data_IF_103504876056
#
_entry.id   IF_103504876056
#
_cell.length_a   1.000
_cell.length_b   1.000
_cell.length_c   1.000
_cell.angle_alpha   90.00
_cell.angle_beta   90.00
_cell.angle_gamma   90.00
#
_symmetry.space_group_name_H-M   'P 1'
#
loop_
_entity.id
_entity.type
_entity.pdbx_description
1 polymer ?
#
# COMPACT_ATOMS: atom_id res chain seq x y z
N UNK A 1 21.58 -25.01 11.64
CA UNK A 1 22.26 -24.05 11.36
C UNK A 1 21.16 -23.56 9.95
N UNK A 2 20.49 -22.29 10.12
CA UNK A 2 19.47 -21.11 9.67
C UNK A 2 20.12 -20.60 9.02
N UNK A 3 20.12 -20.47 7.51
CA UNK A 3 20.86 -19.60 7.18
C UNK A 3 20.03 -18.38 6.93
N UNK A 4 20.78 -16.98 7.53
CA UNK A 4 20.07 -15.81 7.52
C UNK A 4 19.27 -15.37 6.21
N UNK A 5 18.49 -14.82 6.13
CA UNK A 5 18.00 -14.28 4.82
C UNK A 5 19.00 -13.04 4.62
N UNK A 6 19.54 -13.16 3.55
CA UNK A 6 20.24 -12.13 2.26
C UNK A 6 19.50 -10.50 2.88
N UNK A 7 20.54 -9.90 3.72
CA UNK A 7 19.80 -8.58 3.28
C UNK A 7 20.83 -8.40 1.68
N UNK A 8 19.68 -7.83 1.15
CA UNK A 8 19.97 -7.21 -0.53
C UNK A 8 21.41 -6.64 -0.08
N UNK A 9 22.86 -7.22 -0.45
CA UNK A 9 24.34 -6.65 -0.84
C UNK A 9 23.93 -5.59 -1.82
N UNK A 10 24.35 -4.55 -1.77
CA UNK A 10 24.52 -3.29 -2.11
C UNK A 10 25.04 -4.13 -3.86
N UNK A 11 24.27 -4.27 -4.80
CA UNK A 11 24.66 -4.02 -6.02
C UNK A 11 25.97 -2.28 -6.41
N UNK A 12 26.33 -2.87 -6.98
CA UNK A 12 27.39 -1.55 -6.88
C UNK A 12 26.17 -0.05 -7.68
N UNK A 13 26.37 0.94 -7.92
CA UNK A 13 25.27 1.97 -7.85
C UNK A 13 25.55 2.21 -9.10
N UNK A 14 24.27 2.00 -10.38
CA UNK A 14 23.95 2.02 -11.23
C UNK A 14 24.35 3.14 -11.96
N UNK A 15 25.37 3.96 -12.20
CA UNK A 15 25.94 5.04 -13.01
C UNK A 15 25.74 5.13 -14.57
N UNK A 16 24.62 5.37 -14.90
CA UNK A 16 23.51 5.48 -16.18
C UNK A 16 23.67 6.42 -16.30
N UNK A 17 24.12 7.66 -18.10
CA UNK A 17 22.80 8.86 -18.23
C UNK A 17 22.10 8.02 -18.70
N UNK A 18 20.51 8.69 -18.04
CA UNK A 18 19.06 8.65 -18.34
C UNK A 18 18.64 9.14 -19.67
N UNK A 19 18.64 8.62 -20.40
CA UNK A 19 17.74 8.91 -21.68
C UNK A 19 16.40 10.29 -21.73
N UNK A 20 15.93 10.15 -20.56
CA UNK A 20 14.38 11.18 -20.14
C UNK A 20 14.69 11.08 -18.58
N UNK A 21 13.55 12.29 -18.27
CA UNK A 21 13.67 11.93 -16.85
C UNK A 21 12.23 10.83 -15.91
N UNK A 22 12.98 10.33 -15.22
CA UNK A 22 11.92 9.67 -13.83
C UNK A 22 10.24 10.07 -14.00
N UNK A 23 9.95 10.25 -14.30
CA UNK A 23 8.26 10.70 -13.99
C UNK A 23 7.65 10.08 -12.42
N UNK A 24 7.51 10.79 -11.69
CA UNK A 24 6.73 10.32 -10.37
C UNK A 24 5.19 11.39 -10.66
N UNK A 25 4.73 10.00 -10.47
CA UNK A 25 3.38 10.57 -10.45
C UNK A 25 2.45 10.64 -9.27
N UNK A 26 2.62 11.54 -8.28
CA UNK A 26 2.13 11.85 -7.46
C UNK A 26 1.15 12.78 -6.97
N UNK A 27 0.32 12.49 -6.14
CA UNK A 27 -0.77 13.28 -6.09
C UNK A 27 -0.95 13.95 -4.43
N UNK A 28 -0.02 13.44 -3.44
CA UNK A 28 0.34 13.61 -1.92
C UNK A 28 1.53 14.68 -1.82
N UNK A 29 1.05 15.69 -1.41
CA UNK A 29 2.59 16.49 -1.88
C UNK A 29 3.42 16.02 -0.58
N UNK A 30 3.71 15.27 0.38
CA UNK A 30 4.72 14.80 0.94
C UNK A 30 5.21 13.71 1.21
N UNK A 31 4.30 12.38 0.00
CA UNK A 31 4.40 11.17 0.10
C UNK A 31 6.01 10.75 -0.61
N UNK A 32 6.25 11.39 -1.31
CA UNK A 32 7.28 11.32 -2.49
C UNK A 32 8.70 12.37 -1.94
N UNK A 33 8.48 12.90 -0.97
CA UNK A 33 9.80 13.89 -0.31
C UNK A 33 10.95 13.24 -0.26
N UNK A 34 11.10 11.80 0.41
CA UNK A 34 12.61 11.05 0.90
C UNK A 34 12.62 10.52 -0.49
N UNK A 35 12.06 10.16 -1.44
CA UNK A 35 12.01 10.01 -2.54
C UNK A 35 13.06 10.75 -3.32
N UNK A 36 11.80 12.30 -3.46
CA UNK A 36 12.56 13.35 -4.29
C UNK A 36 14.07 13.75 -4.08
N UNK A 37 14.15 13.95 -2.35
CA UNK A 37 15.49 14.08 -1.86
C UNK A 37 16.15 13.83 -2.06
N UNK A 38 16.51 12.07 -2.51
CA UNK A 38 17.51 11.13 -3.35
C UNK A 38 17.72 11.16 -4.37
N UNK A 39 16.91 11.41 -5.27
CA UNK A 39 16.72 11.55 -6.50
C UNK A 39 17.91 12.74 -7.10
N UNK A 40 17.29 14.08 -6.18
CA UNK A 40 18.20 15.55 -6.03
C UNK A 40 19.77 15.17 -5.73
N UNK A 41 19.38 14.43 -4.45
CA UNK A 41 20.90 13.81 -4.38
C UNK A 41 21.89 13.50 -4.98
N UNK A 42 21.59 12.43 -5.70
CA UNK A 42 22.10 11.37 -6.87
C UNK A 42 21.96 12.61 -8.26
N UNK A 43 21.47 13.23 -8.50
CA UNK A 43 21.23 14.74 -9.49
C UNK A 43 21.03 13.75 -10.34
N UNK A 44 19.58 12.61 -10.57
CA UNK A 44 19.14 12.20 -11.75
C UNK A 44 18.18 12.80 -12.28
N UNK A 45 17.68 12.98 -13.11
CA UNK A 45 16.40 13.84 -13.70
C UNK A 45 15.32 13.28 -13.35
N UNK A 46 14.45 13.96 -12.84
CA UNK A 46 13.02 13.61 -12.71
C UNK A 46 12.24 14.93 -12.79
N UNK A 47 10.61 14.09 -13.05
CA UNK A 47 9.11 15.11 -13.03
C UNK A 47 8.44 14.76 -12.37
N UNK A 48 7.83 15.80 -11.52
CA UNK A 48 6.85 15.72 -11.04
C UNK A 48 5.39 15.72 -11.78
N UNK A 49 4.58 14.70 -11.77
CA UNK A 49 3.34 14.75 -12.63
C UNK A 49 2.22 14.60 -11.65
N UNK A 50 1.46 16.27 -11.31
CA UNK A 50 0.23 16.14 -10.68
C UNK A 50 -1.26 15.40 -11.56
N UNK A 51 -1.13 14.66 -10.85
CA UNK A 51 -2.43 13.73 -12.24
C UNK A 51 -3.74 14.13 -11.19
N UNK A 52 -4.11 14.75 -10.50
CA UNK A 52 -5.02 15.41 -9.98
C UNK A 52 -5.94 16.65 -11.24
N UNK A 53 -5.10 16.83 -11.69
CA UNK A 53 -5.13 17.89 -12.89
C UNK A 53 -4.01 17.96 -13.53
N UNK A 54 -4.09 16.86 -14.82
CA UNK A 54 -3.49 16.31 -15.99
C UNK A 54 -4.64 16.04 -17.04
N UNK A 55 -3.88 16.34 -18.01
CA UNK A 55 -4.75 15.17 -19.54
C UNK A 55 -3.42 15.24 -20.42
N UNK A 56 -3.66 13.88 -21.26
CA UNK A 56 -2.88 13.42 -22.26
C UNK A 56 -3.64 12.94 -22.95
N UNK A 57 -2.95 12.80 -24.40
CA UNK A 57 -3.51 12.56 -25.59
C UNK A 57 -3.10 10.94 -26.32
N UNK A 58 -3.90 9.97 -26.23
CA UNK A 58 -3.62 8.94 -26.57
C UNK A 58 -2.89 8.65 -28.05
N UNK A 59 -3.24 9.91 -28.83
CA UNK A 59 -2.40 9.60 -30.46
C UNK A 59 -0.67 10.14 -29.97
N UNK A 60 -0.63 10.86 -28.75
CA UNK A 60 0.71 10.83 -28.39
C UNK A 60 1.60 9.87 -28.36
N UNK A 61 2.06 9.42 -28.99
CA UNK A 61 3.06 7.72 -28.58
C UNK A 61 4.60 8.57 -28.68
N UNK A 62 5.33 9.40 -28.14
CA UNK A 62 6.66 9.42 -27.72
C UNK A 62 6.68 9.13 -25.92
N UNK A 63 7.50 8.36 -25.77
CA UNK A 63 7.94 7.93 -24.99
C UNK A 63 8.63 9.38 -24.28
N UNK A 64 8.31 9.89 -23.01
CA UNK A 64 8.35 11.23 -22.57
C UNK A 64 9.56 10.84 -21.55
N UNK A 65 9.14 9.35 -20.93
CA UNK A 65 9.81 9.09 -19.45
C UNK A 65 10.80 7.77 -19.85
N UNK A 66 11.58 7.71 -18.78
CA UNK A 66 12.27 6.42 -19.09
C UNK A 66 12.00 5.35 -18.22
N UNK A 67 11.13 6.06 -17.08
CA UNK A 67 9.86 5.55 -15.86
C UNK A 67 9.36 5.72 -15.12
N UNK A 68 8.32 5.35 -15.11
CA UNK A 68 7.31 6.00 -14.31
C UNK A 68 7.10 5.35 -12.71
N UNK A 69 7.25 6.11 -11.78
CA UNK A 69 7.03 6.16 -10.26
C UNK A 69 5.29 6.25 -10.25
N UNK A 70 4.84 5.26 -9.65
CA UNK A 70 3.57 5.53 -9.50
C UNK A 70 3.28 5.42 -8.11
N UNK A 71 3.01 7.33 -7.79
CA UNK A 71 2.52 6.66 -6.01
C UNK A 71 1.44 6.92 -5.67
N UNK A 72 0.41 6.83 -6.19
CA UNK A 72 -1.07 7.42 -6.09
C UNK A 72 -1.50 6.21 -5.17
N UNK A 73 -2.05 7.00 -3.98
CA UNK A 73 -2.96 6.50 -2.87
C UNK A 73 -4.34 6.12 -2.78
N UNK A 74 -4.72 5.27 -2.77
CA UNK A 74 -6.16 4.65 -2.72
C UNK A 74 -6.96 6.01 -1.96
N UNK A 75 -6.14 6.28 -0.57
CA UNK A 75 -6.97 7.71 0.08
C UNK A 75 -7.43 8.80 -0.93
N UNK A 76 -6.63 9.28 -1.91
CA UNK A 76 -6.78 10.86 -2.24
C UNK A 76 -8.33 10.89 -2.72
N UNK A 77 -9.33 10.24 -2.44
CA UNK A 77 -11.02 10.67 -2.43
C UNK A 77 -10.88 11.88 -1.09
N UNK A 78 -10.20 11.31 0.06
CA UNK A 78 -10.27 11.97 1.34
C UNK A 78 -9.70 13.17 1.29
N UNK A 79 -8.75 13.44 0.37
CA UNK A 79 -8.25 14.77 0.05
C UNK A 79 -9.04 15.65 -1.49
N UNK A 80 -10.39 15.53 -1.55
CA UNK A 80 -11.16 15.24 -2.20
C UNK A 80 -10.93 15.02 -4.19
N UNK A 81 -9.86 14.06 -4.56
CA UNK A 81 -9.54 13.85 -5.50
C UNK A 81 -10.13 12.72 -5.89
N UNK A 82 -11.07 11.78 -5.41
CA UNK A 82 -11.87 10.94 -5.64
C UNK A 82 -11.83 10.08 -7.42
N UNK A 83 -12.12 11.22 -8.40
CA UNK A 83 -12.01 10.76 -9.62
C UNK A 83 -10.47 10.03 -10.01
N UNK A 84 -9.52 10.93 -9.60
CA UNK A 84 -7.93 10.21 -9.39
C UNK A 84 -7.84 8.50 -9.72
N UNK A 85 -8.28 7.95 -8.90
CA UNK A 85 -8.07 6.85 -8.92
C UNK A 85 -8.41 5.73 -10.05
N UNK A 86 -9.27 6.69 -10.88
CA UNK A 86 -9.85 5.95 -12.22
C UNK A 86 -9.10 6.41 -13.14
N UNK A 87 -9.16 8.00 -13.26
CA UNK A 87 -7.62 8.59 -14.31
C UNK A 87 -6.72 8.02 -14.50
N UNK A 88 -5.88 7.60 -12.82
CA UNK A 88 -4.43 6.82 -12.85
C UNK A 88 -4.68 5.51 -13.35
N UNK A 89 -5.57 4.88 -13.22
CA UNK A 89 -5.50 3.29 -14.26
C UNK A 89 -5.31 3.67 -15.76
N UNK A 90 -6.28 4.86 -16.22
CA UNK A 90 -6.37 4.99 -17.94
C UNK A 90 -5.29 5.54 -18.04
N UNK A 91 -4.16 6.59 -17.26
CA UNK A 91 -2.86 6.88 -17.51
C UNK A 91 -1.91 5.71 -17.39
N UNK A 92 -1.49 4.89 -16.54
CA UNK A 92 -0.48 4.14 -16.10
C UNK A 92 -0.81 2.79 -17.51
N UNK A 93 -1.80 2.27 -17.96
CA UNK A 93 -2.36 1.32 -19.35
C UNK A 93 -1.80 2.43 -20.29
N UNK A 94 -2.07 3.64 -20.42
CA UNK A 94 -1.44 4.32 -21.40
C UNK A 94 -0.01 4.48 -21.96
N UNK A 95 0.92 4.73 -20.37
CA UNK A 95 2.04 4.52 -20.77
C UNK A 95 2.78 3.48 -20.72
N UNK A 96 2.32 2.00 -20.37
CA UNK A 96 2.48 1.12 -20.47
C UNK A 96 2.68 0.43 -22.03
N UNK A 97 1.44 0.98 -22.49
CA UNK A 97 1.60 0.95 -24.14
C UNK A 97 2.38 1.75 -24.70
N UNK A 98 2.90 2.36 -23.85
CA UNK A 98 3.75 3.23 -25.33
C UNK A 98 5.52 2.44 -24.66
N UNK A 99 5.05 1.28 -23.93
CA UNK A 99 6.68 0.57 -23.61
C UNK A 99 7.40 0.96 -22.36
N UNK A 100 6.87 2.38 -22.04
CA UNK A 100 7.55 3.14 -20.73
C UNK A 100 7.28 2.15 -19.36
N UNK A 101 8.26 1.91 -18.57
CA UNK A 101 8.31 0.64 -17.47
C UNK A 101 7.32 1.60 -16.41
N UNK A 102 6.63 0.97 -15.52
CA UNK A 102 6.25 1.52 -15.12
C UNK A 102 6.38 0.71 -13.21
N UNK A 103 6.46 1.61 -12.28
CA UNK A 103 6.65 1.01 -11.20
C UNK A 103 5.41 1.57 -10.00
N UNK A 104 4.16 0.40 -9.27
CA UNK A 104 4.23 -0.43 -9.49
C UNK A 104 3.42 -0.38 -11.32
N UNK A 105 3.06 -1.66 -11.84
CA UNK A 105 2.24 -1.57 -13.53
C UNK A 105 0.75 -0.89 -13.01
N UNK A 106 -0.40 -0.96 -14.05
CA UNK A 106 -1.77 -1.10 -13.70
C UNK A 106 -2.16 -2.13 -12.90
N UNK A 107 -1.77 -2.77 -13.31
CA UNK A 107 -1.70 -4.65 -12.79
C UNK A 107 -1.85 -4.68 -11.38
N UNK A 108 -0.43 -4.18 -10.79
CA UNK A 108 -0.47 -4.34 -9.27
C UNK A 108 -1.23 -2.68 -8.41
N UNK A 109 -1.70 -2.05 -9.18
CA UNK A 109 -2.28 -0.49 -8.76
C UNK A 109 -4.34 -1.25 -9.31
N UNK A 110 -4.42 -2.12 -9.56
CA UNK A 110 -5.80 -2.43 -9.22
C UNK A 110 -6.04 -3.49 -7.89
N UNK A 111 -5.01 -3.70 -7.56
CA UNK A 111 -4.92 -4.63 -6.16
C UNK A 111 -4.83 -3.62 -4.99
N UNK A 112 -4.00 -2.26 -5.00
CA UNK A 112 -3.73 -1.16 -4.05
C UNK A 112 -5.46 -1.05 -3.60
N UNK A 113 -6.14 -0.55 -5.16
CA UNK A 113 -7.25 0.37 -4.66
C UNK A 113 -8.27 -0.63 -4.25
N UNK A 114 -8.53 -1.89 -4.43
CA UNK A 114 -9.41 -2.55 -4.35
C UNK A 114 -9.06 -4.01 -3.23
N UNK A 115 -10.04 -3.73 -2.14
CA UNK A 115 -9.94 -5.22 -1.27
C UNK A 115 -10.93 -6.26 -1.38
N UNK A 116 -11.71 -5.79 -3.03
CA UNK A 116 -12.41 -7.21 -3.60
C UNK A 116 -11.50 -8.15 -3.96
N UNK A 117 -10.57 -7.40 -4.76
CA UNK A 117 -9.69 -8.07 -5.44
C UNK A 117 -8.29 -8.55 -4.40
N UNK A 118 -8.04 -8.42 -3.56
CA UNK A 118 -7.02 -8.36 -2.61
C UNK A 118 -7.61 -9.54 -2.02
N UNK A 119 -9.08 -9.82 -1.77
CA UNK A 119 -9.67 -10.75 -1.33
C UNK A 119 -9.99 -11.99 -2.62
N UNK A 120 -9.96 -11.76 -3.40
CA UNK A 120 -9.80 -13.11 -4.65
C UNK A 120 -8.35 -13.20 -4.68
N UNK A 121 -7.71 -12.49 -4.73
CA UNK A 121 -5.89 -12.71 -4.61
C UNK A 121 -5.54 -13.99 -3.72
N UNK A 122 -6.10 -13.64 -2.47
CA UNK A 122 -5.67 -14.84 -1.25
C UNK A 122 -6.16 -15.71 -1.65
N UNK A 123 -7.77 -15.93 -1.69
CA UNK A 123 -8.20 -17.31 -2.51
C UNK A 123 -7.42 -18.38 -3.74
N UNK A 124 -7.11 -17.24 -4.42
CA UNK A 124 -6.52 -17.80 -5.67
C UNK A 124 -4.41 -17.96 -5.26
N UNK A 125 -3.98 -17.56 -4.59
CA UNK A 125 -2.44 -18.29 -3.85
C UNK A 125 -3.11 -18.81 -2.75
N UNK A 126 -4.33 -19.23 -2.16
CA UNK A 126 -4.30 -20.24 -1.27
C UNK A 126 -3.92 -20.24 0.13
N UNK A 127 -3.42 -18.92 0.44
CA UNK A 127 -3.32 -18.32 1.72
C UNK A 127 -4.52 -18.13 2.63
N UNK A 128 -4.77 -17.87 3.76
CA UNK A 128 -5.69 -17.61 4.83
C UNK A 128 -5.71 -16.01 4.52
N UNK A 129 -7.38 -16.22 4.95
CA UNK A 129 -7.73 -14.49 5.03
C UNK A 129 -9.19 -14.32 6.06
N UNK A 130 -9.44 -13.49 6.53
CA UNK A 130 -10.43 -13.56 6.81
C UNK A 130 -11.77 -13.51 6.19
N UNK A 131 -12.34 -14.78 6.99
CA UNK A 131 -13.76 -14.61 5.30
C UNK A 131 -14.65 -13.55 5.41
N UNK A 132 -14.55 -13.48 4.16
CA UNK A 132 -15.46 -11.73 3.29
C UNK A 132 -16.42 -12.39 2.47
N UNK A 133 -17.78 -11.05 2.61
CA UNK A 133 -17.96 -11.40 1.18
C UNK A 133 -18.39 -9.93 1.09
N UNK A 134 -18.46 -9.75 -0.30
CA UNK A 134 -18.23 -8.03 -1.11
C UNK A 134 -19.92 -8.15 -1.16
N UNK A 135 -20.02 -6.50 -1.32
CA UNK A 135 -21.35 -6.21 -1.37
C UNK A 135 -21.51 -4.88 -1.94
N UNK A 136 -22.01 -4.65 -2.84
CA UNK A 136 -22.51 -3.17 -3.62
C UNK A 136 -23.80 -2.69 -3.12
N UNK A 137 -24.71 -3.33 -2.23
CA UNK A 137 -25.65 -2.21 -1.27
C UNK A 137 -26.23 -2.73 -0.09
N UNK A 138 -26.42 -1.62 0.36
CA UNK A 138 -26.53 -1.80 2.11
C UNK A 138 -27.25 -2.94 2.53
N UNK A 139 -28.72 -3.10 1.41
CA UNK A 139 -29.49 -4.31 1.86
C UNK A 139 -29.08 -5.59 1.66
N UNK A 140 -27.81 -5.89 1.23
CA UNK A 140 -27.09 -6.45 1.05
C UNK A 140 -26.32 -7.12 2.19
N UNK A 141 -25.93 -5.94 3.39
CA UNK A 141 -25.32 -6.31 4.05
C UNK A 141 -25.49 -7.19 5.40
N UNK A 142 -26.88 -7.54 5.92
CA UNK A 142 -27.46 -8.28 6.88
C UNK A 142 -27.22 -9.62 6.69
N UNK A 143 -27.90 -9.94 5.04
CA UNK A 143 -27.89 -11.27 4.49
C UNK A 143 -26.45 -11.59 4.65
N UNK A 144 -25.32 -10.93 4.46
CA UNK A 144 -24.03 -11.27 4.06
C UNK A 144 -23.29 -11.27 5.53
N UNK A 145 -23.82 -10.67 6.67
CA UNK A 145 -23.66 -10.78 7.92
C UNK A 145 -23.85 -12.26 8.25
N UNK A 146 -25.06 -12.54 8.20
CA UNK A 146 -25.64 -14.24 8.62
C UNK A 146 -25.00 -15.20 8.11
N UNK A 147 -23.40 -15.13 7.03
CA UNK A 147 -23.04 -16.34 6.97
C UNK A 147 -21.53 -16.40 7.43
N UNK A 148 -21.54 -15.21 8.23
CA UNK A 148 -20.12 -14.86 8.90
C UNK A 148 -19.83 -14.86 11.04
N UNK A 149 -19.11 -15.11 11.24
CA UNK A 149 -19.23 -15.37 12.53
C UNK A 149 -18.84 -13.52 13.47
N UNK A 150 -19.27 -13.12 14.04
CA UNK A 150 -19.44 -11.79 14.78
C UNK A 150 -18.08 -12.25 15.98
N UNK A 151 -17.37 -10.86 16.39
CA UNK A 151 -17.83 -9.71 15.53
C UNK A 151 -17.16 -9.41 13.73
N UNK A 152 -17.86 -8.92 13.36
CA UNK A 152 -17.89 -8.49 11.99
C UNK A 152 -17.30 -7.00 11.63
N UNK A 153 -16.15 -6.72 10.32
CA UNK A 153 -16.30 -5.44 9.72
C UNK A 153 -16.64 -5.25 8.92
N UNK A 154 -17.39 -3.98 8.62
CA UNK A 154 -18.02 -3.31 7.35
C UNK A 154 -16.93 -2.63 6.92
N UNK A 155 -16.44 -2.55 6.19
CA UNK A 155 -14.98 -1.53 5.08
C UNK A 155 -15.32 -1.23 3.97
N UNK A 156 -15.18 0.10 3.70
CA UNK A 156 -15.49 -0.08 2.10
C UNK A 156 -14.40 -0.53 1.44
N UNK A 157 -14.47 -0.84 -0.21
CA UNK A 157 -13.03 -1.41 -1.09
C UNK A 157 -12.47 -0.48 -1.55
N UNK A 158 -12.61 0.76 -1.72
CA UNK A 158 -11.59 1.27 -1.89
C UNK A 158 -11.05 2.61 -0.82
N UNK A 159 -10.18 2.29 0.11
CA UNK A 159 -9.67 3.28 1.13
C UNK A 159 -8.45 2.96 1.70
N UNK A 160 -7.66 3.73 2.33
CA UNK A 160 -6.48 3.33 2.79
C UNK A 160 -6.64 3.74 4.71
N UNK A 161 -5.20 3.56 5.40
CA UNK A 161 -5.16 4.28 7.01
C UNK A 161 -6.08 3.50 7.41
N UNK A 162 -6.79 2.65 7.61
CA UNK A 162 -7.82 2.34 8.14
C UNK A 162 -9.50 2.97 8.65
N UNK A 163 -9.46 4.15 7.15
CA UNK A 163 -10.66 4.49 7.24
C UNK A 163 -11.71 4.03 7.03
N UNK A 164 -13.14 4.96 7.75
CA UNK A 164 -13.93 4.47 7.60
C UNK A 164 -14.70 2.55 7.48
N UNK A 165 -13.51 1.91 8.30
CA UNK A 165 -13.85 0.60 8.60
C UNK A 165 -14.48 0.51 9.87
N UNK A 166 -15.56 0.06 10.11
CA UNK A 166 -16.33 -0.06 11.20
C UNK A 166 -16.90 -1.54 12.28
N UNK A 167 -16.66 -1.66 13.09
CA UNK A 167 -16.43 -3.05 13.97
C UNK A 167 -17.74 -3.22 14.70
N UNK A 168 -18.60 -4.46 14.34
CA UNK A 168 -19.97 -4.87 14.49
C UNK A 168 -19.55 -6.00 15.71
N UNK A 169 -20.49 -6.11 16.95
CA UNK A 169 -19.91 -7.09 17.65
C UNK A 169 -21.35 -7.77 17.96
N UNK A 170 -22.42 -7.30 17.32
CA UNK A 170 -23.84 -8.08 17.35
C UNK A 170 -24.06 -7.66 16.29
N UNK A 171 -25.04 -8.67 15.60
CA UNK A 171 -25.99 -8.40 14.47
C UNK A 171 -26.83 -6.68 14.79
N UNK A 172 -27.44 -6.61 15.58
CA UNK A 172 -28.43 -5.86 15.99
C UNK A 172 -27.38 -4.09 16.04
N UNK A 173 -26.22 -4.18 16.39
CA UNK A 173 -25.35 -3.03 16.38
C UNK A 173 -25.26 -3.03 14.60
N UNK A 174 -25.08 -3.80 13.96
CA UNK A 174 -25.14 -3.56 12.62
C UNK A 174 -26.22 -2.89 12.19
N UNK A 175 -27.59 -3.42 12.22
CA UNK A 175 -28.69 -3.37 11.98
C UNK A 175 -28.95 -1.96 12.40
N UNK A 176 -28.55 -1.51 13.39
CA UNK A 176 -29.00 0.07 14.06
C UNK A 176 -27.99 0.99 12.81
N UNK A 177 -26.93 0.28 12.27
CA UNK A 177 -25.83 1.28 12.01
C UNK A 177 -26.23 1.34 10.21
N UNK A 178 -26.17 0.60 9.61
CA UNK A 178 -26.68 0.12 7.80
C UNK A 178 -26.82 1.68 7.33
N UNK A 179 -27.96 2.07 7.44
CA UNK A 179 -28.19 3.22 6.93
C UNK A 179 -27.03 4.05 6.73
N UNK A 180 -26.20 4.44 7.37
CA UNK A 180 -25.20 5.39 7.83
C UNK A 180 -23.71 4.74 7.40
N UNK A 181 -23.77 3.93 6.85
CA UNK A 181 -22.47 3.27 6.60
C UNK A 181 -21.48 3.91 5.17
N UNK A 182 -20.91 3.88 5.36
CA UNK A 182 -19.98 4.62 3.94
C UNK A 182 -19.07 3.52 2.97
N UNK A 183 -19.97 3.32 1.81
CA UNK A 183 -18.82 2.07 1.19
C UNK A 183 -17.71 2.94 0.11
N UNK A 184 -17.45 4.29 0.42
CA UNK A 184 -16.66 4.87 -0.16
C UNK A 184 -16.93 5.09 -1.91
N UNK A 185 -15.95 5.71 -2.70
CA UNK A 185 -15.95 6.45 -3.36
C UNK A 185 -16.13 5.40 -4.79
N UNK A 186 -16.53 3.96 -4.47
CA UNK A 186 -17.15 2.94 -5.75
C UNK A 186 -18.21 2.11 -5.55
N UNK A 187 -18.79 2.43 -4.44
CA UNK A 187 -19.82 2.24 -3.72
C UNK A 187 -19.97 0.95 -3.41
N UNK A 188 -19.33 -0.12 -2.96
CA UNK A 188 -18.76 -1.02 -2.85
C UNK A 188 -18.10 -1.74 -1.53
N UNK A 189 -18.73 -2.35 -0.84
CA UNK A 189 -18.19 -2.78 0.53
C UNK A 189 -17.73 -4.25 0.92
N UNK A 190 -17.03 -4.60 2.09
CA UNK A 190 -16.52 -5.69 2.44
C UNK A 190 -16.89 -5.49 3.93
N UNK A 191 -17.60 -7.25 4.05
CA UNK A 191 -18.36 -7.57 5.22
C UNK A 191 -17.35 -9.02 5.62
N UNK A 192 -16.72 -8.54 6.77
CA UNK A 192 -15.86 -9.50 6.79
C UNK A 192 -15.56 -10.12 8.56
N UNK A 193 -15.33 -11.28 8.51
CA UNK A 193 -15.05 -11.75 10.18
C UNK A 193 -13.90 -10.82 11.19
N UNK A 194 -14.21 -10.14 12.07
CA UNK A 194 -13.30 -9.84 12.67
C UNK A 194 -12.57 -10.88 13.18
N UNK A 195 -10.62 -10.67 12.80
CA UNK A 195 -10.16 -11.93 13.60
C UNK A 195 -9.35 -10.96 14.44
N UNK A 196 -9.18 -11.41 15.78
CA UNK A 196 -8.27 -10.56 17.03
C UNK A 196 -6.94 -11.22 16.49
N UNK A 197 -6.10 -10.11 16.67
CA UNK A 197 -5.04 -10.50 16.92
C UNK A 197 -3.92 -10.79 17.74
N UNK A 198 -3.10 -11.70 18.08
CA UNK A 198 -2.09 -12.08 19.34
C UNK A 198 -1.61 -10.75 19.58
N UNK A 199 -1.72 -10.29 20.64
CA UNK A 199 -1.10 -9.41 21.72
C UNK A 199 -1.64 -8.03 20.90
N UNK A 200 -2.04 -7.66 20.05
CA UNK A 200 -3.11 -6.49 19.14
C UNK A 200 -1.96 -6.50 18.12
N UNK A 201 -1.58 -7.75 18.13
CA UNK A 201 -0.43 -6.85 16.44
C UNK A 201 -0.72 -7.57 15.73
N UNK A 202 0.34 -6.72 14.19
CA UNK A 202 0.37 -7.26 12.71
C UNK A 202 1.94 -6.83 12.50
N UNK A 203 1.82 -7.84 11.36
CA UNK A 203 3.38 -7.85 10.84
C UNK A 203 2.55 -7.33 9.31
N UNK A 204 3.97 -6.60 8.88
CA UNK A 204 4.26 -5.70 7.17
C UNK A 204 4.94 -6.12 6.78
N UNK A 205 5.00 -7.38 5.87
CA UNK A 205 6.45 -7.42 5.22
C UNK A 205 6.58 -6.77 3.68
N UNK A 206 7.54 -6.44 3.80
CA UNK A 206 7.79 -5.25 2.60
C UNK A 206 9.16 -6.10 1.59
N UNK A 207 7.99 -5.64 0.30
CA UNK A 207 8.81 -6.28 -0.82
C UNK A 207 9.82 -5.70 -1.65
N UNK A 208 10.57 -6.06 -2.53
CA UNK A 208 10.67 -5.28 -3.67
C UNK A 208 11.79 -6.29 -4.92
N UNK A 209 11.45 -5.97 -5.68
CA UNK A 209 12.42 -6.64 -6.95
C UNK A 209 12.31 -8.05 -7.18
N UNK A 210 10.87 -9.05 -6.44
CA UNK A 210 10.80 -9.87 -6.32
C UNK A 210 11.96 -11.09 -4.95
N UNK A 211 11.56 -9.74 -4.41
CA UNK A 211 12.49 -10.00 -2.91
C UNK A 211 11.63 -9.59 -1.60
N UNK A 212 12.14 -10.87 -0.71
CA UNK A 212 11.58 -10.20 0.89
C UNK A 212 12.94 -8.66 1.10
N UNK A 213 12.46 -7.79 1.43
CA UNK A 213 13.22 -6.67 1.78
C UNK A 213 13.86 -6.24 3.60
N UNK A 214 12.42 -6.59 4.26
CA UNK A 214 12.52 -6.24 5.84
C UNK A 214 10.70 -6.95 6.22
N UNK A 215 10.58 -7.13 7.37
CA UNK A 215 9.51 -6.61 7.85
C UNK A 215 9.79 -6.04 9.55
N UNK A 216 8.44 -5.49 9.77
CA UNK A 216 7.85 -5.24 11.15
C UNK A 216 6.68 -5.49 11.82
N UNK A 217 7.14 -5.82 13.08
CA UNK A 217 6.09 -5.80 13.69
C UNK A 217 4.85 -4.54 14.41
N UNK A 218 3.89 -4.31 14.44
CA UNK A 218 3.23 -3.17 15.04
C UNK A 218 2.33 -3.61 15.66
N UNK A 219 2.29 -2.91 17.36
CA UNK A 219 1.79 -3.17 17.67
C UNK A 219 0.56 -2.15 18.52
N UNK A 220 -0.51 -2.55 18.50
CA UNK A 220 -1.36 -0.79 18.68
C UNK A 220 -1.44 -0.99 20.34
N UNK A 221 -1.45 0.48 20.71
CA UNK A 221 -2.02 0.65 22.38
C UNK A 221 -3.35 1.47 22.08
N UNK A 222 -3.72 2.08 21.43
CA UNK A 222 -5.19 2.59 20.45
C UNK A 222 -6.53 1.74 19.99
N UNK A 223 -7.30 2.03 19.79
CA UNK A 223 -8.56 0.93 19.47
C UNK A 223 -8.75 1.31 17.85
N UNK A 224 -8.04 2.42 17.00
CA UNK A 224 -8.51 2.83 15.95
C UNK A 224 -7.48 1.63 14.99
N UNK A 225 -8.14 2.19 13.54
CA UNK A 225 -7.47 1.03 12.43
C UNK A 225 -6.07 1.49 12.10
N UNK A 226 -6.02 2.75 12.00
CA UNK A 226 -4.39 3.05 11.70
C UNK A 226 -3.47 2.83 11.51
N UNK A 227 -3.10 1.61 11.15
CA UNK A 227 -1.43 0.54 11.77
C UNK A 227 -0.40 1.57 10.22
N UNK A 228 -0.77 2.76 9.31
CA UNK A 228 0.37 2.91 8.55
C UNK A 228 1.72 3.21 9.69
N UNK A 229 2.90 3.08 9.38
CA UNK A 229 3.96 3.03 9.89
C UNK A 229 5.07 4.36 9.26
N UNK A 230 4.51 4.24 7.93
CA UNK A 230 5.28 5.60 7.43
C UNK A 230 5.36 7.20 8.69
N UNK A 231 5.86 7.94 8.51
CA UNK A 231 6.28 9.73 8.92
C UNK A 231 4.75 10.10 8.47
N UNK A 232 4.41 10.35 7.44
CA UNK A 232 3.33 11.15 7.20
C UNK A 232 1.87 10.38 7.22
N UNK A 233 1.64 9.14 7.79
CA UNK A 233 0.32 8.39 8.27
C UNK A 233 0.48 8.92 9.59
N UNK A 234 1.36 9.14 10.58
CA UNK A 234 1.56 9.32 11.79
C UNK A 234 1.18 10.89 12.21
N UNK A 235 1.26 11.70 11.29
CA UNK A 235 1.05 13.02 11.37
C UNK A 235 -0.47 13.41 11.78
N UNK A 236 -0.82 14.44 12.10
CA UNK A 236 -2.59 15.19 12.48
C UNK A 236 -3.02 15.54 11.63
N UNK A 237 -4.25 14.94 10.81
CA UNK A 237 -4.76 15.36 9.50
C UNK A 237 -4.79 16.82 9.98
N UNK A 238 -3.64 17.99 8.90
CA UNK A 238 -4.11 19.56 9.06
C UNK A 238 -5.30 20.06 9.02
N UNK A 239 -5.47 21.32 9.95
CA UNK A 239 -6.56 21.78 9.58
C UNK A 239 -6.92 22.61 7.77
N UNK A 240 -7.52 22.20 7.41
CA UNK A 240 -8.02 23.16 6.15
C UNK A 240 -7.29 24.54 5.83
N UNK A 241 -6.57 24.78 6.74
CA UNK A 241 -5.69 26.35 6.44
C UNK A 241 -4.25 26.32 7.58
N UNK A 242 -3.61 25.57 7.09
CA UNK A 242 -2.24 25.53 8.08
C UNK A 242 -1.20 25.79 7.04
N UNK A 243 -0.37 26.88 7.05
CA UNK A 243 1.06 27.23 6.60
C UNK A 243 1.91 26.30 6.89
N UNK A 244 2.67 25.37 5.80
CA UNK A 244 3.20 24.36 5.91
C UNK A 244 4.85 24.68 6.59
N UNK A 245 4.90 25.04 8.23
CA UNK A 245 6.07 25.15 8.34
C UNK A 245 6.67 23.44 9.06
N UNK A 246 7.63 22.99 9.29
CA UNK A 246 8.63 22.32 9.40
C UNK A 246 7.81 21.50 10.56
N UNK A 247 6.91 20.30 10.39
CA UNK A 247 6.81 19.76 12.24
C UNK A 247 7.69 18.59 12.29
N UNK A 248 7.93 18.76 13.74
CA UNK A 248 9.24 17.26 13.52
C UNK A 248 8.40 16.54 14.00
N UNK A 249 9.07 15.10 13.24
CA UNK A 249 8.51 13.90 13.15
C UNK A 249 8.42 12.91 14.75
N UNK A 250 7.46 13.34 15.49
CA UNK A 250 6.97 12.46 16.45
C UNK A 250 6.30 11.18 16.30
N UNK A 251 6.82 9.80 16.40
CA UNK A 251 5.99 8.65 16.46
C UNK A 251 4.95 8.87 17.09
N UNK A 252 3.29 8.48 15.95
CA UNK A 252 1.83 8.29 16.86
C UNK A 252 1.97 7.81 17.55
N UNK A 253 1.39 8.95 18.42
CA UNK A 253 1.32 8.21 20.45
C UNK A 253 0.36 6.71 20.03
N UNK A 254 0.64 5.88 20.53
CA UNK A 254 0.03 4.49 20.50
C UNK A 254 0.53 3.59 19.38
N UNK A 255 1.58 3.20 18.72
CA UNK A 255 2.35 2.63 17.81
C UNK A 255 3.74 1.74 18.42
N UNK A 256 3.68 0.38 18.53
CA UNK A 256 5.16 0.27 18.58
C UNK A 256 5.29 -0.47 17.54
N UNK A 257 6.46 -0.05 16.80
CA UNK A 257 6.83 -0.77 15.69
C UNK A 257 8.82 -1.28 16.04
N UNK A 258 9.00 -2.50 15.32
CA UNK A 258 10.03 -2.66 16.10
C UNK A 258 9.89 -4.05 14.28
N UNK A 259 11.65 -3.85 13.91
CA UNK A 259 12.14 -5.13 13.60
C UNK A 259 11.52 -6.52 13.54
N UNK A 260 11.12 -7.27 12.73
CA UNK A 260 10.89 -8.74 12.86
C UNK A 260 11.17 -9.36 11.67
N UNK A 261 11.42 -10.89 11.75
CA UNK A 261 12.11 -11.89 11.11
C UNK A 261 11.35 -12.73 10.94
N UNK A 262 9.66 -12.68 9.55
CA UNK A 262 8.78 -14.09 9.45
C UNK A 262 9.25 -15.06 9.51
N UNK A 263 8.61 -16.30 9.67
CA UNK A 263 8.81 -17.52 9.15
C UNK A 263 8.98 -17.71 7.85
N UNK A 264 10.08 -18.44 6.96
CA UNK A 264 10.03 -18.48 5.92
C UNK A 264 9.16 -18.48 5.13
N UNK A 265 7.77 -19.63 5.40
CA UNK A 265 6.77 -20.02 5.09
C UNK A 265 6.12 -18.90 4.51
N UNK A 266 6.14 -17.48 5.48
CA UNK A 266 5.28 -16.77 5.63
C UNK A 266 5.97 -15.47 4.17
N UNK A 267 7.28 -15.60 4.19
CA UNK A 267 8.16 -15.38 3.36
C UNK A 267 7.70 -15.38 2.17
N UNK A 268 7.65 -16.79 1.54
CA UNK A 268 7.45 -17.73 0.25
C UNK A 268 5.95 -16.77 -0.28
N UNK A 269 5.09 -17.18 0.74
CA UNK A 269 3.58 -16.95 0.62
C UNK A 269 3.14 -14.97 0.41
N UNK A 270 3.89 -14.19 1.00
CA UNK A 270 4.20 -12.74 0.83
C UNK A 270 4.52 -12.71 -1.24
N UNK A 271 5.81 -13.28 -1.44
CA UNK A 271 6.67 -13.43 -2.57
C UNK A 271 5.36 -13.88 -3.31
N UNK A 272 4.52 -14.84 -3.37
CA UNK A 272 3.87 -15.42 -4.11
C UNK A 272 2.59 -14.41 -4.56
N UNK A 273 2.36 -13.88 -3.37
CA UNK A 273 0.76 -12.67 -3.15
C UNK A 273 1.47 -11.91 -4.51
N UNK A 274 2.83 -11.71 -3.78
CA UNK A 274 3.82 -10.15 -4.79
C UNK A 274 3.72 -10.22 -6.17
N UNK A 275 4.13 -11.77 -6.67
CA UNK A 275 3.88 -12.11 -7.98
C UNK A 275 3.00 -12.19 -9.05
N UNK A 276 1.65 -12.42 -7.74
CA UNK A 276 0.13 -12.92 -8.87
C UNK A 276 -0.63 -11.72 -8.58
N UNK A 277 0.02 -10.34 -7.87
CA UNK A 277 -0.68 -9.47 -7.75
C UNK A 277 0.08 -8.22 -8.56
N UNK A 278 1.87 -8.47 -9.72
CA UNK A 278 2.39 -7.91 -10.34
C UNK A 278 3.11 -6.48 -9.31
N UNK A 279 3.68 -6.97 -8.20
CA UNK A 279 4.15 -6.28 -7.14
C UNK A 279 5.65 -5.43 -7.09
N UNK A 280 6.05 -4.76 -7.51
CA UNK A 280 7.32 -4.52 -7.80
C UNK A 280 8.17 -4.35 -6.54
N UNK A 281 7.25 -3.20 -5.94
CA UNK A 281 7.49 -2.60 -4.65
C UNK A 281 6.19 -2.77 -3.65
N UNK A 282 6.42 -2.95 -2.77
CA UNK A 282 5.18 -2.98 -1.94
C UNK A 282 5.37 -3.60 -0.05
N UNK A 283 4.05 -3.23 0.28
CA UNK A 283 4.08 -4.36 1.91
C UNK A 283 2.93 -5.07 1.80
N UNK A 284 2.36 -6.08 2.66
CA UNK A 284 1.58 -7.41 2.63
C UNK A 284 1.60 -7.71 4.23
N UNK A 285 0.19 -7.39 4.48
CA UNK A 285 0.08 -6.95 5.89
C UNK A 285 -0.67 -8.42 6.77
N UNK A 286 -0.29 -9.14 7.78
CA UNK A 286 -0.89 -10.37 8.28
C UNK A 286 -0.99 -9.87 9.80
N UNK A 287 -2.02 -10.79 10.44
CA UNK A 287 -1.61 -11.27 11.66
C UNK A 287 -1.79 -12.64 11.52
N UNK A 288 -1.52 -12.74 13.35
CA UNK A 288 -1.81 -14.28 13.47
C UNK A 288 -2.84 -14.51 14.99
N UNK A 289 -3.55 -14.98 14.69
CA UNK A 289 -5.36 -15.22 14.69
C UNK A 289 -5.05 -15.80 16.40
N UNK A 290 -5.12 -14.62 17.46
CA UNK A 290 -5.30 -15.31 19.23
C UNK A 290 -5.99 -16.67 19.30
N UNK A 291 -7.29 -16.91 18.98
CA UNK A 291 -7.73 -17.82 19.00
C UNK A 291 -7.00 -19.36 18.33
N UNK A 292 -6.54 -19.44 17.20
CA UNK A 292 -5.91 -20.56 16.48
C UNK A 292 -4.47 -20.42 16.61
N UNK A 293 -3.82 -19.39 16.50
CA UNK A 293 -1.96 -19.30 15.96
C UNK A 293 -1.88 -19.02 14.77
N UNK A 294 -2.96 -19.04 13.98
CA UNK A 294 -2.72 -19.32 12.60
C UNK A 294 -2.90 -17.71 11.73
N UNK A 295 -1.96 -17.72 10.62
CA UNK A 295 -1.49 -16.68 9.85
C UNK A 295 -2.62 -16.07 8.89
N UNK A 296 -3.11 -15.04 9.13
CA UNK A 296 -4.42 -13.90 8.40
C UNK A 296 -3.71 -12.88 7.73
N UNK A 297 -4.20 -13.39 6.12
CA UNK A 297 -3.81 -12.09 5.34
C UNK A 297 -4.46 -11.35 4.79
N UNK A 298 -5.06 -10.06 5.23
CA UNK A 298 -5.72 -8.89 5.27
C UNK A 298 -5.77 -7.64 3.70
N UNK A 299 -4.60 -7.46 4.02
CA UNK A 299 -4.30 -6.01 3.13
C UNK A 299 -3.29 -6.16 2.30
N UNK A 300 -2.98 -5.85 1.01
CA UNK A 300 -1.81 -5.71 0.23
C UNK A 300 -1.64 -4.09 -0.39
N UNK A 301 -0.62 -3.62 -0.15
CA UNK A 301 -0.29 -2.35 -0.89
C UNK A 301 1.20 -2.09 -1.63
N UNK A 302 0.28 -2.06 -2.31
CA UNK A 302 1.40 -1.67 -3.58
C UNK A 302 1.67 -0.49 -3.97
N UNK A 303 2.19 0.42 -2.88
CA UNK A 303 2.47 2.01 -2.91
C UNK A 303 3.25 2.08 -1.41
N UNK A 304 4.37 1.87 -1.17
CA UNK A 304 5.25 1.74 0.12
C UNK A 304 5.77 2.89 0.20
N UNK A 305 5.58 3.63 1.66
CA UNK A 305 6.18 4.43 2.47
C UNK A 305 7.24 4.18 3.06
N UNK A 306 7.59 3.05 3.18
CA UNK A 306 8.53 2.27 3.92
C UNK A 306 8.47 2.92 5.58
N UNK A 307 9.03 2.12 6.36
CA UNK A 307 8.80 2.47 7.97
C UNK A 307 9.30 4.22 8.07
N UNK A 308 8.75 4.73 9.43
CA UNK A 308 9.20 5.80 9.97
C UNK A 308 10.87 5.42 10.56
N UNK A 309 11.75 6.04 10.14
CA UNK A 309 12.87 6.22 11.17
C UNK A 309 13.65 4.86 10.63
N UNK A 310 13.22 4.29 9.37
CA UNK A 310 14.13 3.04 9.06
C UNK A 310 15.32 2.97 9.24
N UNK A 311 16.26 3.72 9.50
CA UNK A 311 17.98 3.61 10.18
C UNK A 311 17.75 3.13 11.41
N UNK A 312 17.00 3.76 12.18
CA UNK A 312 16.91 3.25 13.71
C UNK A 312 16.14 1.76 13.40
N UNK A 313 15.08 1.16 13.33
CA UNK A 313 14.30 0.54 13.32
C UNK A 313 14.93 -0.69 12.81
N UNK A 314 15.42 -0.66 11.34
CA UNK A 314 15.94 -1.60 10.19
C UNK A 314 17.51 -1.87 10.50
N UNK A 315 18.15 -0.71 11.00
CA UNK A 315 19.75 -0.98 11.00
C UNK A 315 20.14 -0.05 9.05
N UNK A 316 19.23 0.20 8.61
CA UNK A 316 19.61 0.80 7.04
C UNK A 316 18.51 1.49 6.45
N UNK A 317 18.87 2.32 5.39
CA UNK A 317 17.59 3.01 4.71
C UNK A 317 17.15 2.28 3.61
N UNK A 318 15.82 2.15 3.16
CA UNK A 318 15.01 1.71 2.32
C UNK A 318 15.46 2.36 0.80
N UNK A 319 15.39 3.73 1.10
CA UNK A 319 14.82 4.72 0.03
C UNK A 319 15.97 4.81 -1.10
N UNK A 320 17.83 4.65 -0.86
CA UNK A 320 18.80 4.33 -1.59
C UNK A 320 18.70 3.03 -2.83
N UNK A 321 18.15 1.79 -1.88
CA UNK A 321 17.85 0.90 -2.40
C UNK A 321 16.76 1.07 -3.39
N UNK A 322 15.79 1.29 -2.74
CA UNK A 322 14.56 2.04 -4.10
C UNK A 322 15.00 3.13 -5.31
N UNK A 323 15.78 3.87 -5.08
CA UNK A 323 16.15 4.46 -6.36
C UNK A 323 17.14 3.71 -6.91
N UNK A 324 18.10 2.79 -6.61
CA UNK A 324 18.65 1.94 -7.43
C UNK A 324 17.95 0.91 -8.68
N UNK A 325 16.95 0.40 -7.74
CA UNK A 325 15.53 -0.36 -8.63
C UNK A 325 15.34 0.75 -9.78
N UNK A 326 14.98 1.92 -9.71
CA UNK A 326 14.00 2.70 -10.31
C UNK A 326 15.09 2.95 -11.35
N UNK A 327 16.17 3.13 -11.24
CA UNK A 327 17.35 3.52 -12.22
C UNK A 327 17.79 1.74 -13.24
N UNK A 328 17.47 0.96 -12.83
CA UNK A 328 17.40 -0.60 -13.26
C UNK A 328 16.46 -0.67 -14.50
N UNK A 329 15.28 -0.44 -13.89
CA UNK A 329 14.13 -0.06 -14.08
C UNK A 329 14.26 0.82 -15.72
N UNK A 330 15.01 1.96 -15.41
CA UNK A 330 14.70 3.17 -16.27
C UNK A 330 15.84 2.25 -17.61
N UNK A 331 16.79 1.94 -17.05
CA UNK A 331 18.28 1.96 -17.91
C UNK A 331 17.98 0.48 -18.78
N UNK A 332 16.91 -0.41 -18.10
CA UNK A 332 17.03 -1.79 -18.72
C UNK A 332 15.69 -1.80 -19.86
N UNK A 333 14.91 -0.53 -20.18
CA UNK A 333 14.30 -0.62 -21.22
C UNK A 333 14.68 0.10 -22.03
N UNK A 334 15.62 0.74 -22.43
CA UNK A 334 16.60 1.31 -23.44
C UNK A 334 17.30 0.67 -24.09
N UNK A 335 17.16 -0.78 -24.19
CA UNK A 335 17.90 -1.89 -24.55
C UNK A 335 16.78 -2.65 -25.20
#
# INVERSE_FOLDING_TARGET
MVRGGAVLERDRPVSGRLAAPIGILDEHPEWSARLIAELEHRRLPFEKVDHSSHAFDPRDRAPRYAVIVNRTSPSSHRRGHGGVLFYTEGLLAYWESLGIPVINPVAAFRFEKSKALQAGLFERVGVRYPRTVVVNHRDQVLKASGELRFPVLVKPNVGGSGALIERFDARADLEARIAALDFGPDGTALVQEYVESEEGAIVRVEVMDDRYLYAIRIVRTATDFNLCPADICQLPAPPASADLGACPVEAKPGLSVTRYDPPAQVVDQVLALARAASIDIGGIEYLVGRADGRVYYYDVNATSNFVANAPAVLGFDPIPLFTDYIVRRAVGASR
#
